data_IF_650285389693
#
_entry.id   IF_650285389693
#
_cell.length_a   1.000
_cell.length_b   1.000
_cell.length_c   1.000
_cell.angle_alpha   90.00
_cell.angle_beta   90.00
_cell.angle_gamma   90.00
#
_symmetry.space_group_name_H-M   'P 1'
#
loop_
_entity.id
_entity.type
_entity.pdbx_description
1 polymer ?
#
# COMPACT_ATOMS: atom_id res chain seq x y z
N UNK A 1 22.82 -15.20 -21.36
CA UNK A 1 21.99 -16.38 -20.55
C UNK A 1 20.87 -15.82 -19.77
N UNK A 2 19.53 -16.12 -18.76
CA UNK A 2 18.85 -15.94 -18.23
C UNK A 2 19.70 -16.36 -16.67
N UNK A 3 19.13 -15.91 -15.81
CA UNK A 3 19.87 -16.24 -14.46
C UNK A 3 18.58 -16.65 -13.98
N UNK A 4 18.96 -18.27 -13.62
CA UNK A 4 18.36 -19.04 -13.09
C UNK A 4 17.33 -19.04 -11.58
N UNK A 5 16.22 -18.54 -11.33
CA UNK A 5 15.63 -18.37 -10.31
C UNK A 5 15.96 -18.90 -8.69
N UNK A 6 16.37 -18.34 -8.23
CA UNK A 6 16.73 -18.62 -6.62
C UNK A 6 15.96 -20.26 -6.11
N UNK A 7 16.24 -21.42 -6.29
CA UNK A 7 15.16 -22.25 -6.04
C UNK A 7 14.57 -23.20 -6.83
N UNK A 8 15.20 -22.97 -8.57
CA UNK A 8 14.58 -23.79 -9.95
C UNK A 8 15.81 -25.05 -9.76
N UNK A 9 15.63 -26.14 -9.60
CA UNK A 9 16.36 -28.00 -9.83
C UNK A 9 16.61 -27.69 -11.71
N UNK A 10 18.00 -28.43 -11.89
CA UNK A 10 18.45 -28.42 -12.77
C UNK A 10 17.36 -29.07 -14.06
N UNK A 11 16.32 -29.79 -13.59
CA UNK A 11 15.26 -30.38 -14.13
C UNK A 11 14.19 -29.16 -14.19
N UNK A 12 14.04 -28.11 -14.10
CA UNK A 12 13.28 -27.14 -14.10
C UNK A 12 11.90 -27.57 -13.24
N UNK A 13 12.25 -28.10 -11.93
CA UNK A 13 10.92 -28.05 -11.00
C UNK A 13 11.48 -27.33 -9.64
N UNK A 14 10.62 -26.59 -9.43
CA UNK A 14 10.84 -25.64 -8.02
C UNK A 14 10.76 -26.90 -6.54
N UNK A 15 11.49 -26.61 -5.70
CA UNK A 15 11.65 -27.63 -4.37
C UNK A 15 10.98 -26.63 -3.80
N UNK A 16 10.37 -27.22 -2.93
CA UNK A 16 9.69 -26.59 -1.68
C UNK A 16 10.08 -27.62 -0.26
N UNK A 17 10.68 -27.07 0.36
CA UNK A 17 11.64 -28.28 1.92
C UNK A 17 10.38 -27.81 2.49
N UNK A 18 9.83 -28.38 3.42
CA UNK A 18 8.94 -28.37 4.98
C UNK A 18 8.73 -29.42 5.70
N UNK A 19 9.23 -29.12 6.97
CA UNK A 19 9.32 -29.33 8.71
C UNK A 19 7.96 -30.20 8.50
N UNK A 20 8.13 -31.97 8.67
CA UNK A 20 6.96 -32.30 9.16
C UNK A 20 7.00 -32.81 10.48
N UNK A 21 5.02 -33.19 10.69
CA UNK A 21 4.99 -33.33 11.92
C UNK A 21 5.90 -34.16 12.70
N UNK A 22 6.62 -34.75 12.19
CA UNK A 22 7.40 -36.03 12.92
C UNK A 22 8.98 -35.43 13.23
N UNK A 23 9.29 -34.05 12.90
CA UNK A 23 10.27 -33.11 13.29
C UNK A 23 11.42 -33.38 12.12
N UNK A 24 10.94 -34.04 11.12
CA UNK A 24 12.02 -34.26 9.96
C UNK A 24 11.58 -32.98 8.71
N UNK A 25 12.97 -33.04 7.82
CA UNK A 25 12.39 -32.36 6.58
C UNK A 25 12.17 -33.15 5.21
N UNK A 26 11.17 -32.60 4.91
CA UNK A 26 10.93 -33.11 3.54
C UNK A 26 10.73 -32.14 2.21
N UNK A 27 11.17 -32.55 1.15
CA UNK A 27 11.35 -31.61 -0.04
C UNK A 27 9.99 -32.25 -1.11
N UNK A 28 9.09 -31.26 -1.45
CA UNK A 28 8.34 -31.36 -2.53
C UNK A 28 8.59 -30.35 -3.76
N UNK A 29 8.39 -31.25 -4.88
CA UNK A 29 8.48 -30.43 -5.92
C UNK A 29 7.69 -30.47 -6.81
N UNK A 30 7.65 -29.77 -8.05
CA UNK A 30 6.31 -29.16 -8.66
C UNK A 30 6.66 -28.08 -9.82
N UNK A 31 6.07 -28.20 -11.24
CA UNK A 31 6.46 -27.34 -12.25
C UNK A 31 6.25 -25.94 -11.97
N UNK A 32 5.51 -25.09 -11.01
CA UNK A 32 5.26 -24.14 -10.06
C UNK A 32 5.39 -24.35 -8.40
N UNK A 33 5.37 -23.29 -7.89
CA UNK A 33 5.86 -22.82 -6.55
C UNK A 33 4.42 -23.54 -5.96
N UNK A 34 3.30 -23.33 -6.54
CA UNK A 34 1.86 -23.64 -6.18
C UNK A 34 1.61 -25.17 -6.26
N UNK A 35 1.94 -25.86 -7.10
CA UNK A 35 2.23 -27.16 -7.11
C UNK A 35 3.12 -28.03 -5.78
N UNK A 36 4.24 -27.19 -6.09
CA UNK A 36 5.32 -28.25 -4.96
C UNK A 36 4.34 -27.68 -3.72
N UNK A 37 3.59 -26.88 -3.29
CA UNK A 37 3.02 -26.24 -1.62
C UNK A 37 1.47 -27.41 -2.49
N UNK A 38 1.07 -27.57 -3.15
CA UNK A 38 -0.33 -28.45 -3.37
C UNK A 38 0.19 -29.41 -2.70
N UNK A 39 1.34 -30.37 -3.13
CA UNK A 39 1.62 -31.94 -2.90
C UNK A 39 2.18 -31.79 -1.36
N UNK A 40 2.66 -30.63 -0.95
CA UNK A 40 2.28 -30.75 0.98
C UNK A 40 1.66 -30.75 1.17
N UNK A 41 0.64 -29.91 0.78
CA UNK A 41 -0.83 -30.11 1.66
C UNK A 41 -1.45 -31.29 1.69
N UNK A 42 -1.41 -32.11 0.61
CA UNK A 42 -1.99 -33.53 -0.08
C UNK A 42 -1.41 -34.35 1.11
N UNK A 43 -0.06 -34.31 1.00
CA UNK A 43 1.00 -35.13 1.94
C UNK A 43 0.44 -35.17 3.53
N UNK A 44 0.39 -33.87 3.77
CA UNK A 44 -0.22 -33.75 5.35
C UNK A 44 -1.15 -34.30 5.81
N UNK A 45 -2.31 -34.38 4.62
CA UNK A 45 -3.85 -34.49 4.57
C UNK A 45 -3.75 -36.08 4.96
N UNK A 46 -2.67 -37.01 4.18
CA UNK A 46 -2.54 -38.24 4.20
C UNK A 46 -2.14 -38.63 5.33
N UNK A 47 -0.82 -38.20 5.63
CA UNK A 47 -0.35 -38.31 6.97
C UNK A 47 -1.31 -37.91 8.35
N UNK A 48 -1.86 -37.20 8.11
CA UNK A 48 -3.24 -37.00 9.51
C UNK A 48 -4.24 -38.07 9.08
N UNK A 49 -4.43 -38.70 8.28
CA UNK A 49 -5.57 -39.91 7.60
C UNK A 49 -4.72 -41.38 8.39
N UNK A 50 -3.16 -40.86 8.55
CA UNK A 50 -2.61 -42.27 8.84
C UNK A 50 -2.14 -42.23 10.07
N UNK A 51 -2.26 -40.91 10.70
CA UNK A 51 -1.99 -40.91 12.12
C UNK A 51 -2.87 -39.74 13.28
N UNK A 52 -4.11 -40.54 13.26
CA UNK A 52 -5.61 -39.73 13.97
C UNK A 52 -4.95 -39.01 15.38
N UNK A 53 -4.72 -37.97 15.09
CA UNK A 53 -4.23 -37.55 16.57
C UNK A 53 -5.13 -38.09 17.42
N UNK A 54 -5.03 -38.59 18.98
CA UNK A 54 -5.39 -38.83 19.84
C UNK A 54 -5.70 -37.46 20.51
N UNK A 55 -6.86 -36.39 20.21
CA UNK A 55 -7.21 -35.74 20.59
C UNK A 55 -8.24 -34.85 20.01
N UNK A 56 -9.53 -34.50 20.71
CA UNK A 56 -10.22 -33.66 19.90
C UNK A 56 -9.83 -32.62 19.51
N UNK A 57 -9.63 -32.14 18.58
CA UNK A 57 -9.14 -30.38 17.75
C UNK A 57 -10.61 -29.82 18.63
N UNK A 58 -10.35 -28.80 19.15
CA UNK A 58 -11.37 -28.28 20.04
C UNK A 58 -11.73 -27.35 18.61
N UNK A 59 -13.01 -27.30 18.63
CA UNK A 59 -13.90 -26.74 16.95
C UNK A 59 -13.22 -24.69 17.44
N UNK A 60 -12.78 -24.58 16.52
CA UNK A 60 -12.03 -22.75 16.32
C UNK A 60 -12.98 -22.27 15.35
N UNK A 61 -13.54 -21.52 15.74
CA UNK A 61 -14.52 -20.34 15.86
C UNK A 61 -13.83 -19.19 15.05
N UNK A 62 -14.04 -18.48 13.89
CA UNK A 62 -13.31 -17.71 12.83
C UNK A 62 -12.68 -16.57 14.11
N UNK A 63 -13.51 -15.96 15.34
CA UNK A 63 -12.76 -15.19 15.93
C UNK A 63 -11.39 -15.55 16.70
N UNK A 64 -11.33 -16.88 17.04
CA UNK A 64 -10.64 -17.33 17.81
C UNK A 64 -9.41 -17.36 16.67
N UNK A 65 -9.47 -18.03 15.59
CA UNK A 65 -8.87 -17.97 14.74
C UNK A 65 -7.95 -16.79 13.62
N UNK A 66 -8.67 -15.82 13.61
CA UNK A 66 -7.97 -14.57 13.44
C UNK A 66 -7.58 -13.60 14.31
N UNK A 67 -7.87 -13.98 15.68
CA UNK A 67 -7.47 -13.23 16.97
C UNK A 67 -5.74 -14.53 17.03
N UNK A 68 -5.89 -15.51 17.06
CA UNK A 68 -4.55 -16.07 17.16
C UNK A 68 -3.46 -15.77 15.42
N UNK A 69 -3.86 -15.55 14.49
CA UNK A 69 -3.03 -14.37 13.43
C UNK A 69 -2.77 -13.24 13.93
N UNK A 70 -3.96 -12.61 14.18
CA UNK A 70 -3.28 -10.86 14.79
C UNK A 70 -2.39 -11.52 15.58
N UNK A 71 -2.36 -12.10 16.40
CA UNK A 71 -0.94 -12.44 17.59
C UNK A 71 -0.13 -12.89 17.18
N UNK A 72 -0.10 -14.09 16.12
CA UNK A 72 1.29 -14.32 15.08
C UNK A 72 1.98 -13.41 14.17
N UNK A 73 0.85 -12.61 13.65
CA UNK A 73 1.70 -11.34 12.61
C UNK A 73 2.37 -10.12 13.55
N UNK A 74 1.83 -9.89 14.87
CA UNK A 74 2.58 -9.27 15.97
C UNK A 74 3.37 -9.23 17.01
N UNK A 75 3.56 -10.69 16.87
CA UNK A 75 4.97 -11.12 17.75
C UNK A 75 6.31 -10.54 17.16
N UNK A 76 7.09 -9.84 18.38
CA UNK A 76 8.55 -9.69 18.24
C UNK A 76 9.12 -10.03 16.93
N UNK A 77 9.42 -11.17 16.42
CA UNK A 77 10.01 -11.66 15.51
C UNK A 77 8.86 -11.58 13.81
N UNK A 78 7.72 -11.05 14.01
CA UNK A 78 7.11 -11.19 12.98
C UNK A 78 7.88 -10.75 11.91
N UNK A 79 7.97 -11.59 10.33
CA UNK A 79 8.57 -10.91 8.99
C UNK A 79 7.43 -9.75 8.70
N UNK A 80 6.50 -9.93 9.18
CA UNK A 80 5.67 -8.80 8.24
C UNK A 80 5.74 -7.49 9.10
N UNK A 81 5.51 -5.91 7.97
CA UNK A 81 5.55 -4.76 8.27
C UNK A 81 4.77 -4.50 8.82
N UNK A 82 5.12 -3.09 10.09
CA UNK A 82 3.83 -2.66 11.14
C UNK A 82 2.89 -1.82 10.09
N UNK A 83 3.54 -1.16 9.05
CA UNK A 83 2.21 -0.92 8.05
C UNK A 83 1.47 -2.15 7.70
N UNK A 84 2.07 -3.02 6.67
CA UNK A 84 1.05 -4.13 6.77
C UNK A 84 0.22 -4.65 7.80
N UNK A 85 0.71 -4.84 8.96
CA UNK A 85 -0.28 -5.06 10.23
C UNK A 85 -1.32 -4.19 10.26
N UNK A 86 -1.00 -2.63 10.49
CA UNK A 86 -1.66 -1.67 10.56
C UNK A 86 -2.82 -1.92 9.28
N UNK A 87 -2.40 -2.55 8.70
CA UNK A 87 -3.57 -2.20 7.09
C UNK A 87 -4.41 -3.57 7.61
N UNK A 88 -4.28 -4.76 7.72
CA UNK A 88 -4.43 -6.42 8.21
C UNK A 88 -5.29 -6.21 9.51
N UNK A 89 -4.81 -5.38 10.58
CA UNK A 89 -6.24 -4.95 11.38
C UNK A 89 -7.43 -4.18 10.92
N UNK A 90 -7.23 -3.22 9.85
CA UNK A 90 -8.69 -2.80 9.74
C UNK A 90 -9.47 -3.65 8.93
N UNK A 91 -9.29 -4.90 8.53
CA UNK A 91 -10.05 -5.92 7.75
C UNK A 91 -10.48 -7.30 8.93
N UNK A 92 -9.31 -7.42 9.96
CA UNK A 92 -9.69 -8.26 10.76
C UNK A 92 -10.67 -8.37 11.54
N UNK A 93 -10.74 -6.72 12.38
CA UNK A 93 -11.93 -6.51 13.02
C UNK A 93 -13.19 -7.03 12.38
N UNK A 94 -13.75 -5.80 11.31
CA UNK A 94 -14.95 -6.34 10.75
C UNK A 94 -14.91 -7.53 10.37
N UNK A 95 -14.46 -8.34 10.12
CA UNK A 95 -14.46 -9.98 9.52
C UNK A 95 -14.76 -10.38 10.50
N UNK A 96 -13.84 -10.66 11.62
CA UNK A 96 -14.24 -10.90 13.08
C UNK A 96 -15.71 -10.86 13.85
N UNK A 97 -16.01 -9.48 13.28
CA UNK A 97 -17.52 -9.12 13.57
C UNK A 97 -18.23 -9.73 12.70
N UNK A 98 -18.30 -10.26 11.58
CA UNK A 98 -18.89 -10.97 10.91
C UNK A 98 -19.14 -11.94 10.81
N UNK A 99 -18.30 -13.11 10.74
CA UNK A 99 -17.93 -14.66 10.87
C UNK A 99 -18.16 -14.82 12.64
N UNK A 100 -18.05 -13.45 13.67
CA UNK A 100 -17.76 -14.29 14.55
C UNK A 100 -17.31 -15.64 15.34
N UNK A 101 -18.13 -16.42 16.06
CA UNK A 101 -18.56 -17.55 16.92
C UNK A 101 -18.78 -18.37 15.60
N UNK A 102 -19.02 -18.27 14.29
CA UNK A 102 -19.14 -19.36 13.40
C UNK A 102 -17.99 -20.20 13.33
N UNK A 103 -18.07 -21.42 13.45
CA UNK A 103 -16.81 -22.84 12.75
C UNK A 103 -15.74 -22.57 11.73
N UNK A 104 -14.82 -22.45 11.39
CA UNK A 104 -13.83 -22.70 10.94
C UNK A 104 -13.83 -23.32 9.61
N UNK A 105 -14.62 -24.15 10.23
CA UNK A 105 -14.98 -25.67 9.08
C UNK A 105 -15.91 -25.47 8.86
N UNK A 106 -17.09 -24.26 9.22
CA UNK A 106 -18.59 -24.32 8.56
C UNK A 106 -18.37 -23.03 7.42
N UNK A 107 -17.45 -22.06 7.38
CA UNK A 107 -17.41 -21.12 6.46
C UNK A 107 -17.45 -21.26 5.06
N UNK A 108 -18.35 -21.44 4.19
CA UNK A 108 -17.87 -21.24 2.54
C UNK A 108 -17.99 -20.43 2.37
N UNK A 109 -17.52 -20.40 1.09
CA UNK A 109 -17.24 -19.42 -0.30
C UNK A 109 -18.63 -18.56 -0.45
N UNK A 110 -19.49 -19.21 -0.27
CA UNK A 110 -20.97 -18.35 -0.21
C UNK A 110 -21.01 -17.27 0.66
N UNK A 111 -20.10 -17.51 1.90
CA UNK A 111 -20.73 -16.98 3.10
C UNK A 111 -19.45 -15.72 3.03
N UNK A 112 -18.62 -15.98 2.79
CA UNK A 112 -17.20 -15.58 2.19
C UNK A 112 -17.92 -13.84 1.15
N UNK A 113 -18.84 -14.49 0.32
CA UNK A 113 -19.06 -13.86 -0.96
C UNK A 113 -19.91 -12.53 0.11
N UNK A 114 -21.27 -13.27 0.62
CA UNK A 114 -21.83 -12.40 0.97
C UNK A 114 -21.91 -11.52 1.91
N UNK A 115 -20.02 -11.47 2.79
CA UNK A 115 -19.55 -10.45 3.08
C UNK A 115 -19.13 -9.26 2.33
N UNK A 116 -18.43 -9.82 0.76
CA UNK A 116 -18.29 -9.04 0.22
C UNK A 116 -19.38 -8.39 -0.80
N UNK A 117 -20.07 -8.96 -0.84
CA UNK A 117 -21.17 -8.24 -1.04
C UNK A 117 -22.35 -7.15 -0.19
N UNK A 118 -21.57 -7.25 1.02
CA UNK A 118 -22.45 -6.19 2.07
C UNK A 118 -21.77 -4.65 1.84
N UNK A 119 -19.77 -5.34 1.59
CA UNK A 119 -19.16 -4.47 1.20
C UNK A 119 -19.58 -3.25 0.00
N UNK A 120 -20.27 -3.87 -0.78
CA UNK A 120 -20.68 -3.59 -2.19
C UNK A 120 -21.76 -2.40 -2.12
N UNK A 121 -22.94 -3.26 -1.15
CA UNK A 121 -23.79 -2.67 -0.69
C UNK A 121 -23.62 -1.13 0.08
N UNK A 122 -22.77 -1.17 1.16
CA UNK A 122 -22.21 -0.38 1.13
C UNK A 122 -21.46 0.70 0.84
N UNK A 123 -21.26 0.81 -0.33
CA UNK A 123 -20.66 1.42 -0.96
C UNK A 123 -19.34 1.53 -0.95
N UNK A 124 -18.87 0.38 -0.73
CA UNK A 124 -16.94 0.41 -0.56
C UNK A 124 -16.36 0.06 -1.75
N UNK A 125 -15.54 1.18 -1.95
CA UNK A 125 -13.94 0.77 -3.13
C UNK A 125 -13.99 -0.94 -3.08
N UNK A 126 -13.79 -1.12 -4.36
CA UNK A 126 -12.99 -2.77 -5.20
C UNK A 126 -12.04 -2.94 -3.88
N UNK A 127 -11.00 -2.38 -4.14
CA UNK A 127 -9.93 -2.50 -3.74
C UNK A 127 -10.26 -2.65 -2.19
N UNK A 128 -11.36 -2.19 -1.32
CA UNK A 128 -11.45 -2.45 -0.11
C UNK A 128 -12.08 -4.30 0.41
N UNK A 129 -12.81 -4.51 -0.56
CA UNK A 129 -13.19 -5.96 -0.87
C UNK A 129 -12.05 -6.73 -0.86
N UNK A 130 -10.75 -6.67 -1.92
CA UNK A 130 -10.25 -7.53 -2.51
C UNK A 130 -9.07 -7.59 -1.04
N UNK A 131 -9.01 -5.86 -0.22
CA UNK A 131 -8.01 -6.36 0.86
C UNK A 131 -8.65 -7.28 1.68
N UNK A 132 -10.18 -6.63 2.24
CA UNK A 132 -10.60 -7.80 3.13
C UNK A 132 -10.76 -9.58 2.78
N UNK A 133 -10.86 -9.62 1.08
CA UNK A 133 -11.08 -11.24 0.88
C UNK A 133 -9.40 -11.80 1.05
N UNK A 134 -8.22 -10.73 0.95
CA UNK A 134 -6.99 -11.26 1.25
C UNK A 134 -6.84 -11.41 2.74
N UNK A 135 -7.29 -10.44 3.34
CA UNK A 135 -6.78 -10.97 5.14
C UNK A 135 -7.47 -11.93 5.51
N UNK A 136 -8.88 -12.04 5.14
CA UNK A 136 -9.93 -13.63 5.14
C UNK A 136 -9.10 -14.96 4.76
N UNK A 137 -8.68 -14.82 3.42
CA UNK A 137 -7.33 -15.94 2.92
C UNK A 137 -6.22 -16.11 3.78
N UNK A 138 -5.32 -14.88 4.39
CA UNK A 138 -4.48 -15.11 5.91
C UNK A 138 -5.49 -16.13 6.70
N UNK A 139 -6.04 -15.25 7.20
CA UNK A 139 -6.45 -16.23 8.94
C UNK A 139 -7.09 -17.44 8.33
N UNK A 140 -7.16 -18.24 7.25
CA UNK A 140 -7.55 -19.19 6.84
C UNK A 140 -6.22 -20.07 6.44
N UNK A 141 -5.75 -19.45 5.33
CA UNK A 141 -4.20 -20.25 5.69
C UNK A 141 -3.62 -20.74 6.78
N UNK A 142 -3.72 -18.90 7.82
CA UNK A 142 -3.10 -19.45 9.40
C UNK A 142 -3.49 -20.79 9.74
N UNK A 143 -4.95 -20.70 9.88
CA UNK A 143 -5.75 -21.96 10.39
C UNK A 143 -5.56 -23.30 9.85
N UNK A 144 -5.51 -23.01 8.30
CA UNK A 144 -4.55 -24.57 7.73
C UNK A 144 -3.41 -25.03 8.63
N UNK A 145 -2.39 -24.24 8.31
CA UNK A 145 -0.82 -24.23 8.71
C UNK A 145 -0.59 -24.54 10.21
N UNK A 146 -0.97 -24.05 11.16
CA UNK A 146 -1.12 -24.09 12.66
C UNK A 146 -1.95 -24.47 13.74
N UNK A 147 -3.47 -24.74 12.89
CA UNK A 147 -4.29 -25.20 13.68
C UNK A 147 -5.10 -26.55 13.43
N UNK A 148 -4.36 -26.94 12.33
CA UNK A 148 -4.70 -27.98 11.53
C UNK A 148 -5.95 -27.91 10.89
N UNK A 149 -6.47 -27.01 10.66
CA UNK A 149 -7.30 -26.98 9.91
C UNK A 149 -7.51 -27.31 8.34
N UNK A 150 -8.57 -27.53 7.49
CA UNK A 150 -8.41 -28.51 6.37
C UNK A 150 -9.11 -27.44 5.09
N UNK A 151 -8.70 -27.03 4.01
CA UNK A 151 -9.19 -26.15 2.99
C UNK A 151 -9.20 -24.71 3.54
N UNK A 152 -9.39 -23.69 1.95
CA UNK A 152 -9.38 -22.32 2.33
C UNK A 152 -10.78 -21.74 1.33
N UNK A 153 -11.72 -21.30 1.55
CA UNK A 153 -12.55 -21.22 0.67
C UNK A 153 -12.91 -19.89 -0.17
N UNK A 154 -11.80 -18.82 0.16
CA UNK A 154 -12.05 -18.13 -0.02
C UNK A 154 -11.25 -17.96 -1.40
N UNK A 155 -11.08 -18.99 -2.11
CA UNK A 155 -10.36 -19.50 -3.31
C UNK A 155 -11.62 -18.98 -3.95
N UNK A 156 -12.58 -19.52 -4.32
CA UNK A 156 -13.75 -19.67 -4.37
C UNK A 156 -15.04 -18.10 -4.60
N UNK A 157 -14.72 -17.70 -3.75
CA UNK A 157 -15.86 -16.51 -3.46
C UNK A 157 -15.02 -15.31 -4.64
N UNK A 158 -16.11 -14.93 -5.51
CA UNK A 158 -15.89 -13.94 -6.29
C UNK A 158 -16.00 -12.62 -5.65
N UNK A 159 -15.26 -11.24 -5.87
CA UNK A 159 -15.41 -10.24 -5.88
C UNK A 159 -17.05 -9.99 -6.82
N UNK A 160 -17.78 -8.82 -6.32
CA UNK A 160 -18.53 -8.45 -6.94
C UNK A 160 -18.33 -7.35 -8.19
N UNK A 161 -18.60 -7.86 -8.93
CA UNK A 161 -17.90 -7.16 -10.87
C UNK A 161 -18.12 -5.63 -10.60
N UNK A 162 -19.23 -5.18 -10.23
CA UNK A 162 -19.72 -3.83 -10.29
C UNK A 162 -19.37 -3.32 -8.63
N UNK A 163 -18.33 -2.94 -8.54
CA UNK A 163 -17.72 -1.90 -7.17
C UNK A 163 -17.38 -0.87 -7.59
N UNK A 164 -17.12 -0.05 -6.75
CA UNK A 164 -16.65 1.57 -7.25
C UNK A 164 -15.16 1.13 -6.96
N UNK A 165 -14.77 1.60 -7.88
CA UNK A 165 -12.98 1.96 -8.49
C UNK A 165 -12.51 3.32 -7.92
N UNK A 166 -11.85 3.65 -7.70
CA UNK A 166 -11.06 4.73 -6.40
C UNK A 166 -10.09 5.11 -7.90
N UNK A 167 -10.21 5.61 -8.61
CA UNK A 167 -9.48 6.39 -9.62
C UNK A 167 -8.09 7.37 -8.68
N UNK A 168 -7.01 7.16 -9.17
CA UNK A 168 -5.50 8.16 -8.38
C UNK A 168 -5.84 9.15 -9.59
N UNK A 169 -6.28 10.11 -9.63
CA UNK A 169 -6.19 11.39 -10.53
C UNK A 169 -4.57 12.30 -9.89
N UNK A 170 -4.24 12.89 -10.90
CA UNK A 170 -3.80 13.77 -10.58
C UNK A 170 -4.27 15.58 -9.98
N UNK A 171 -3.40 16.06 -9.15
CA UNK A 171 -4.30 17.38 -9.30
C UNK A 171 -4.20 18.02 -10.47
N UNK A 172 -5.44 19.11 -10.65
CA UNK A 172 -5.69 19.25 -11.76
C UNK A 172 -4.99 20.60 -12.18
N UNK A 173 -4.75 21.00 -13.40
CA UNK A 173 -3.92 22.11 -13.74
C UNK A 173 -4.17 23.32 -13.02
N UNK A 174 -5.53 24.14 -12.52
CA UNK A 174 -5.79 24.80 -11.53
C UNK A 174 -5.32 24.62 -10.76
N UNK A 175 -5.51 23.43 -9.88
CA UNK A 175 -4.95 23.10 -8.10
C UNK A 175 -3.55 23.71 -8.29
N UNK A 176 -3.01 22.87 -9.21
CA UNK A 176 -1.26 22.99 -9.45
C UNK A 176 -0.92 24.42 -9.51
N UNK A 177 -1.26 25.56 -10.24
CA UNK A 177 -1.58 26.95 -10.29
C UNK A 177 -1.48 27.60 -9.29
N UNK A 178 -2.66 27.53 -8.63
CA UNK A 178 -2.73 28.34 -7.39
C UNK A 178 -1.93 27.91 -6.07
N UNK A 179 -1.33 26.34 -6.18
CA UNK A 179 -0.29 26.26 -5.12
C UNK A 179 1.34 26.50 -5.37
N UNK A 180 1.31 26.84 -7.19
CA UNK A 180 2.87 27.48 -7.70
C UNK A 180 2.83 28.74 -7.46
N UNK A 181 1.49 29.38 -7.52
CA UNK A 181 1.62 31.19 -6.93
C UNK A 181 1.68 31.20 -5.43
N UNK A 182 1.98 29.88 -4.55
CA UNK A 182 1.96 30.01 -3.24
C UNK A 182 2.81 29.02 -2.55
N UNK A 183 3.95 29.51 -3.11
CA UNK A 183 5.37 28.43 -2.94
C UNK A 183 5.94 28.22 -1.92
N UNK A 184 5.54 29.02 -0.73
CA UNK A 184 6.25 29.08 0.62
C UNK A 184 5.28 28.35 1.60
N UNK A 185 6.35 27.50 2.47
CA UNK A 185 5.73 27.41 3.61
C UNK A 185 5.39 25.44 2.80
N UNK A 186 4.32 25.18 2.99
CA UNK A 186 3.71 23.97 2.33
C UNK A 186 3.42 23.69 0.62
N UNK A 187 4.10 25.17 0.49
CA UNK A 187 3.61 24.93 -1.05
C UNK A 187 5.53 24.50 -1.51
N UNK A 188 6.02 24.95 -1.10
CA UNK A 188 7.65 23.93 -1.20
C UNK A 188 7.02 22.35 -0.86
N UNK A 189 6.70 22.17 -0.53
CA UNK A 189 6.32 20.30 0.07
C UNK A 189 5.63 20.06 -1.80
N UNK A 190 4.23 20.91 -2.09
CA UNK A 190 4.10 20.42 -3.20
C UNK A 190 5.13 20.20 -4.35
N UNK A 191 5.97 20.67 -4.25
CA UNK A 191 7.10 21.21 -5.10
C UNK A 191 8.17 20.19 -4.83
N UNK A 192 8.09 19.71 -3.86
CA UNK A 192 9.04 18.71 -3.80
C UNK A 192 8.54 17.59 -4.11
N UNK A 193 7.10 16.71 -3.67
CA UNK A 193 6.91 15.53 -4.23
C UNK A 193 6.78 16.02 -5.83
N UNK A 194 6.55 16.84 -6.21
CA UNK A 194 6.05 17.18 -7.74
C UNK A 194 7.49 16.97 -8.65
N UNK A 195 8.53 17.31 -8.05
CA UNK A 195 9.87 17.57 -8.74
C UNK A 195 10.54 15.95 -8.26
N UNK A 196 10.45 15.05 -7.54
CA UNK A 196 11.11 14.08 -7.00
C UNK A 196 10.49 12.99 -6.95
N UNK A 197 9.34 12.87 -7.20
CA UNK A 197 8.24 11.91 -7.05
C UNK A 197 8.44 10.81 -5.29
N UNK A 198 9.00 11.58 -4.44
CA UNK A 198 9.13 10.79 -3.21
C UNK A 198 7.57 10.39 -2.78
N UNK A 199 8.27 9.21 -1.90
CA UNK A 199 6.59 8.46 -1.02
C UNK A 199 7.12 9.51 0.54
N UNK A 200 5.58 9.75 0.51
CA UNK A 200 5.43 10.56 2.20
C UNK A 200 5.96 10.62 3.03
N UNK A 201 6.76 8.92 3.65
CA UNK A 201 7.32 8.39 4.03
C UNK A 201 9.01 9.00 4.30
N UNK A 202 9.12 8.77 2.91
CA UNK A 202 10.14 8.75 2.53
C UNK A 202 10.54 10.94 2.62
N UNK A 203 10.10 11.26 2.19
CA UNK A 203 10.05 12.90 2.32
C UNK A 203 9.90 13.17 4.00
N UNK A 204 8.83 12.81 4.53
CA UNK A 204 9.02 12.81 6.14
C UNK A 204 10.40 12.40 6.62
N UNK A 205 11.05 11.45 6.19
CA UNK A 205 12.43 10.92 6.95
C UNK A 205 13.49 11.95 6.22
N UNK A 206 13.40 12.77 5.18
CA UNK A 206 14.21 13.55 4.42
C UNK A 206 14.87 14.57 5.20
N UNK A 207 16.57 14.66 5.57
CA UNK A 207 16.63 15.68 6.11
C UNK A 207 17.61 16.24 5.31
N UNK A 208 17.79 17.68 5.27
CA UNK A 208 18.52 18.52 4.39
C UNK A 208 20.14 17.86 4.01
N UNK A 209 20.90 17.31 4.92
CA UNK A 209 22.31 16.84 4.56
C UNK A 209 21.87 15.67 4.01
N UNK A 210 20.59 14.75 2.94
CA UNK A 210 20.66 14.48 2.43
C UNK A 210 20.41 14.85 1.00
N UNK A 211 20.51 15.77 0.78
CA UNK A 211 20.76 16.94 -0.54
C UNK A 211 21.91 17.39 -0.66
N UNK A 212 21.94 16.87 -1.60
CA UNK A 212 23.51 17.51 -2.56
C UNK A 212 22.76 18.37 -3.58
N UNK A 213 23.43 19.54 -3.03
CA UNK A 213 23.03 20.75 -4.18
C UNK A 213 24.12 20.90 -5.41
N UNK A 214 25.67 20.61 -4.67
CA UNK A 214 26.94 20.55 -5.81
C UNK A 214 26.43 19.35 -6.76
N UNK A 215 26.42 17.91 -6.34
CA UNK A 215 26.23 16.88 -7.27
C UNK A 215 24.51 17.21 -8.49
N UNK A 216 24.11 17.45 -7.57
CA UNK A 216 22.81 17.85 -7.97
C UNK A 216 21.58 16.73 -7.60
N UNK A 217 21.69 15.96 -6.42
CA UNK A 217 21.20 14.69 -6.28
C UNK A 217 19.90 15.24 -4.82
N UNK A 218 19.29 14.42 -4.91
CA UNK A 218 18.69 14.24 -3.64
C UNK A 218 18.43 12.60 -3.26
N UNK A 219 18.98 11.80 -2.62
CA UNK A 219 19.43 10.91 -1.78
C UNK A 219 18.34 10.11 -0.45
N UNK A 220 17.31 10.16 -0.44
CA UNK A 220 16.51 9.76 0.76
C UNK A 220 17.35 8.33 1.24
N UNK A 221 17.84 8.18 2.72
CA UNK A 221 18.11 7.51 3.03
C UNK A 221 17.59 6.47 3.96
N UNK A 222 16.44 7.09 4.64
CA UNK A 222 15.35 6.11 5.21
C UNK A 222 14.42 6.77 5.08
N UNK A 223 13.17 5.92 5.45
CA UNK A 223 11.64 6.90 5.61
C UNK A 223 10.99 6.74 6.92
N UNK A 224 10.13 7.40 7.16
CA UNK A 224 9.38 8.03 8.23
C UNK A 224 7.92 7.90 8.32
N UNK A 225 7.59 6.63 8.24
CA UNK A 225 6.13 6.45 8.26
C UNK A 225 5.64 6.59 9.54
N UNK A 226 4.46 6.62 9.47
CA UNK A 226 3.37 6.62 10.80
C UNK A 226 2.49 5.40 11.74
N UNK A 227 2.93 5.05 12.50
CA UNK A 227 2.34 4.35 13.14
C UNK A 227 1.23 4.98 14.92
N UNK A 228 0.10 4.95 14.59
CA UNK A 228 -0.78 5.74 15.52
C UNK A 228 -0.15 6.93 15.65
N UNK A 229 -0.82 7.71 15.00
CA UNK A 229 0.00 9.04 14.95
C UNK A 229 1.63 9.47 15.20
N UNK A 230 2.66 8.79 15.55
CA UNK A 230 4.12 8.48 16.44
C UNK A 230 4.62 7.90 14.49
N UNK A 231 5.56 8.76 14.13
CA UNK A 231 6.66 8.75 13.01
C UNK A 231 7.62 7.81 13.72
N UNK A 232 7.88 6.90 12.61
CA UNK A 232 8.46 5.76 13.30
C UNK A 232 9.97 5.10 11.82
N UNK A 233 11.14 5.08 12.24
CA UNK A 233 12.32 4.74 11.35
C UNK A 233 11.87 3.80 10.77
N UNK A 234 11.99 3.39 9.24
CA UNK A 234 11.64 2.08 8.61
C UNK A 234 12.83 2.59 7.57
N UNK A 235 13.47 0.99 7.61
CA UNK A 235 14.62 1.25 6.00
C UNK A 235 14.31 0.86 5.30
N UNK A 236 14.49 1.11 3.85
CA UNK A 236 13.82 1.61 2.82
C UNK A 236 13.94 0.02 2.45
N UNK A 237 12.67 -0.38 1.50
CA UNK A 237 11.70 -1.73 1.34
C UNK A 237 12.83 -2.57 0.59
N UNK A 238 13.75 -1.92 -0.18
CA UNK A 238 14.36 -3.02 -0.83
C UNK A 238 15.37 -2.33 -1.11
N UNK A 239 16.73 -2.28 -2.33
CA UNK A 239 17.99 -1.80 -2.52
C UNK A 239 17.69 -1.03 -3.87
N UNK A 240 16.34 -1.53 -4.28
CA UNK A 240 15.82 -0.17 -5.45
C UNK A 240 15.18 0.72 -5.00
N UNK A 241 14.79 0.93 -3.74
CA UNK A 241 14.49 2.39 -2.71
C UNK A 241 15.63 3.07 -2.41
N UNK A 242 16.59 2.61 -1.85
CA UNK A 242 17.99 3.53 -2.12
C UNK A 242 18.39 3.77 -3.62
N UNK A 243 17.79 4.98 -3.79
CA UNK A 243 17.90 5.79 -5.24
C UNK A 243 18.25 6.97 -5.24
N UNK A 244 19.06 7.82 -5.77
CA UNK A 244 19.19 9.55 -5.86
C UNK A 244 18.52 9.85 -7.28
N UNK A 245 17.19 10.98 -6.46
CA UNK A 245 16.51 11.23 -7.65
C UNK A 245 17.30 13.23 -7.92
N UNK A 246 17.19 13.27 -9.78
CA UNK A 246 17.89 14.33 -9.65
C UNK A 246 17.04 15.74 -9.49
N UNK A 247 18.58 16.50 -9.21
CA UNK A 247 18.07 17.92 -8.73
C UNK A 247 17.40 18.54 -9.88
N UNK A 248 16.26 19.05 -10.63
CA UNK A 248 15.28 19.68 -11.87
C UNK A 248 15.78 21.03 -12.01
N UNK A 249 16.49 21.55 -12.91
CA UNK A 249 16.67 23.08 -13.19
C UNK A 249 15.42 24.08 -12.03
N UNK A 250 14.09 23.63 -12.74
CA UNK A 250 13.49 24.33 -12.28
C UNK A 250 12.85 24.12 -10.69
N UNK A 251 13.07 23.36 -9.84
CA UNK A 251 13.02 23.15 -8.75
C UNK A 251 14.63 23.59 -7.63
N UNK A 252 15.21 23.94 -7.87
CA UNK A 252 16.65 23.81 -7.80
C UNK A 252 16.87 25.88 -7.36
N UNK A 253 16.38 27.07 -7.73
CA UNK A 253 15.71 27.82 -6.98
C UNK A 253 15.15 27.84 -6.07
N UNK A 254 14.15 26.64 -6.04
CA UNK A 254 12.86 26.80 -5.33
C UNK A 254 14.22 26.04 -3.86
N UNK A 255 14.43 25.05 -3.87
CA UNK A 255 14.67 24.21 -2.80
C UNK A 255 16.28 24.86 -2.42
N UNK A 256 16.98 25.92 -3.06
CA UNK A 256 18.50 26.69 -2.48
C UNK A 256 17.72 27.44 -1.38
N UNK A 257 16.17 27.94 -2.11
CA UNK A 257 15.89 29.37 -0.73
C UNK A 257 15.26 28.48 0.36
N UNK A 258 15.03 27.66 0.40
CA UNK A 258 14.52 26.76 1.45
C UNK A 258 15.62 26.42 1.86
N UNK A 259 16.79 25.66 1.42
CA UNK A 259 18.03 25.28 2.18
C UNK A 259 18.34 26.06 3.14
N UNK A 260 18.62 27.44 2.67
CA UNK A 260 19.31 28.07 3.42
C UNK A 260 18.37 28.91 4.41
N UNK A 261 17.63 28.34 5.01
CA UNK A 261 16.59 28.42 6.49
C UNK A 261 16.75 27.55 7.27
N UNK A 262 17.90 26.35 6.99
CA UNK A 262 17.79 25.53 7.80
C UNK A 262 18.98 24.85 8.21
N UNK A 263 19.14 24.32 9.43
CA UNK A 263 20.24 23.30 9.61
C UNK A 263 20.73 22.36 8.53
N UNK A 264 21.25 21.45 8.51
CA UNK A 264 22.09 20.23 7.85
C UNK A 264 21.44 18.57 8.20
N UNK A 265 20.82 18.73 9.74
CA UNK A 265 20.36 17.68 10.29
C UNK A 265 18.85 17.79 10.40
N UNK A 266 18.42 19.21 9.89
CA UNK A 266 16.86 19.34 10.03
C UNK A 266 16.36 18.46 9.28
N UNK A 267 14.77 18.12 9.60
CA UNK A 267 14.44 17.18 8.34
C UNK A 267 13.32 18.37 7.43
N UNK A 268 13.20 18.31 6.39
CA UNK A 268 12.85 18.90 4.93
C UNK A 268 11.58 19.25 5.60
N UNK A 269 10.66 18.36 5.66
CA UNK A 269 9.36 18.96 5.72
C UNK A 269 8.63 19.49 7.00
N UNK A 270 9.26 19.17 8.35
CA UNK A 270 9.28 19.85 9.71
C UNK A 270 9.60 21.26 9.50
N UNK A 271 11.05 21.16 9.02
CA UNK A 271 12.04 22.40 8.92
C UNK A 271 12.83 22.03 10.43
N UNK A 272 12.89 21.09 11.11
CA UNK A 272 13.13 20.79 12.97
C UNK A 272 13.50 19.51 12.91
N UNK A 273 14.63 19.76 14.01
CA UNK A 273 15.11 18.22 14.29
C UNK A 273 14.41 16.95 14.22
N UNK A 274 13.06 17.00 14.49
CA UNK A 274 12.20 15.57 14.73
C UNK A 274 11.35 15.88 13.63
N UNK A 275 11.02 14.80 12.48
CA UNK A 275 10.36 14.05 11.85
C UNK A 275 8.73 14.91 12.32
N UNK A 276 7.61 14.97 11.32
CA UNK A 276 6.12 15.74 11.81
C UNK A 276 5.39 14.72 11.73
N UNK A 277 4.82 14.67 12.88
CA UNK A 277 3.58 13.13 13.49
C UNK A 277 2.39 13.31 12.19
N UNK A 278 1.75 12.17 12.33
CA UNK A 278 0.36 12.15 10.99
C UNK A 278 -0.65 13.73 11.31
N UNK A 279 -0.63 14.18 12.34
CA UNK A 279 -1.43 14.60 12.67
C UNK A 279 -0.91 16.24 12.60
N UNK A 280 0.24 16.52 12.63
CA UNK A 280 1.08 17.54 12.38
C UNK A 280 1.10 17.80 10.63
N UNK A 281 1.77 16.79 10.25
CA UNK A 281 1.32 17.07 9.04
C UNK A 281 0.15 17.13 7.84
N UNK A 282 -0.96 16.47 8.06
CA UNK A 282 -2.42 16.43 7.73
C UNK A 282 -2.71 17.78 7.96
N UNK A 283 -2.80 18.37 9.22
CA UNK A 283 -3.26 20.07 9.91
C UNK A 283 -2.48 21.14 9.29
N UNK A 284 -1.19 20.99 9.01
CA UNK A 284 -0.32 21.75 8.57
C UNK A 284 -0.53 21.93 6.98
N UNK A 285 -0.54 21.12 6.25
CA UNK A 285 -1.24 20.39 4.49
C UNK A 285 -2.51 20.86 4.65
N UNK A 286 -3.80 21.06 5.05
CA UNK A 286 -4.70 21.28 5.26
C UNK A 286 -5.05 23.02 5.26
N UNK A 287 -4.30 23.56 6.34
CA UNK A 287 -4.24 24.67 6.38
C UNK A 287 -3.63 25.92 5.06
N UNK A 288 -2.70 25.31 4.83
CA UNK A 288 -1.89 26.12 3.38
C UNK A 288 -3.37 25.60 2.46
N UNK A 289 -3.40 24.39 2.20
CA UNK A 289 -5.03 24.31 1.36
C UNK A 289 -5.44 25.38 1.68
N UNK A 290 -6.25 25.68 2.59
CA UNK A 290 -7.41 26.27 3.20
C UNK A 290 -8.15 27.79 2.54
N UNK A 291 -7.03 28.39 2.19
CA UNK A 291 -7.12 29.66 1.63
C UNK A 291 -7.40 29.77 0.50
N UNK A 292 -6.31 28.64 -0.36
CA UNK A 292 -6.83 28.22 -1.76
C UNK A 292 -7.66 27.74 -2.33
N UNK A 293 -9.24 27.30 -1.65
CA UNK A 293 -9.98 26.60 -1.93
C UNK A 293 -9.80 24.99 -1.35
N UNK A 294 -8.61 24.30 -1.19
CA UNK A 294 -8.20 23.53 -1.74
C UNK A 294 -8.41 22.25 -0.67
N UNK A 295 -8.88 22.94 0.29
CA UNK A 295 -9.63 22.14 1.73
C UNK A 295 -11.09 22.08 1.61
N UNK A 296 -11.65 20.65 2.18
CA UNK A 296 -13.17 20.72 2.45
C UNK A 296 -13.01 20.64 4.20
N UNK A 297 -14.22 20.81 4.78
CA UNK A 297 -14.70 20.57 6.09
C UNK A 297 -15.46 19.19 6.09
N UNK A 298 -14.72 18.13 7.02
CA UNK A 298 -15.49 17.23 7.68
C UNK A 298 -15.73 17.25 8.63
N UNK A 299 -16.98 16.43 9.27
CA UNK A 299 -17.66 16.52 10.25
C UNK A 299 -17.23 14.98 10.95
N UNK A 300 -16.35 15.04 11.77
CA UNK A 300 -15.92 13.66 12.16
C UNK A 300 -16.69 13.56 14.12
N UNK A 301 -16.61 12.31 14.37
CA UNK A 301 -17.16 11.59 15.51
C UNK A 301 -16.39 11.29 16.36
N UNK A 302 -15.89 11.18 17.79
CA UNK A 302 -15.18 10.31 18.92
C UNK A 302 -15.95 10.28 19.98
N UNK A 303 -15.71 9.46 20.76
CA UNK A 303 -16.48 8.99 21.71
C UNK A 303 -15.41 9.23 22.61
N UNK A 304 -16.80 9.81 24.11
CA UNK A 304 -16.12 10.87 25.40
C UNK A 304 -15.55 9.81 26.01
N UNK A 305 -13.86 10.15 26.33
CA UNK A 305 -13.55 8.80 27.22
C UNK A 305 -14.39 8.85 28.54
N UNK A 306 -14.57 8.24 29.45
CA UNK A 306 -15.63 8.08 30.29
C UNK A 306 -16.39 8.06 30.39
N UNK A 307 -17.61 7.59 29.63
CA UNK A 307 -18.76 8.62 29.03
C UNK A 307 -19.73 7.78 27.77
N UNK A 308 -19.52 6.28 28.57
CA UNK A 308 -20.40 5.68 27.36
C UNK A 308 -21.52 5.88 26.74
N UNK A 309 -21.66 5.80 25.29
CA UNK A 309 -22.52 5.90 24.66
C UNK A 309 -22.64 7.43 24.15
N UNK A 310 -21.68 8.20 24.69
CA UNK A 310 -21.70 9.80 24.30
C UNK A 310 -20.70 10.06 23.45
N UNK A 311 -20.98 10.72 22.32
CA UNK A 311 -20.32 11.10 21.14
C UNK A 311 -19.89 12.47 21.03
N UNK A 312 -19.09 13.07 21.06
CA UNK A 312 -18.19 14.31 20.17
C UNK A 312 -18.09 14.64 19.09
N UNK A 313 -18.76 15.46 18.30
CA UNK A 313 -18.92 15.94 17.10
C UNK A 313 -17.83 17.22 17.06
N UNK A 314 -17.02 16.85 16.09
CA UNK A 314 -15.81 18.44 15.58
C UNK A 314 -15.92 18.12 14.32
N UNK A 315 -15.36 19.54 14.12
CA UNK A 315 -15.02 19.24 12.48
C UNK A 315 -13.61 19.95 12.10
N UNK A 316 -12.89 18.78 11.28
CA UNK A 316 -11.54 18.82 10.79
C UNK A 316 -11.30 19.51 9.16
N UNK A 317 -10.35 19.69 9.35
CA UNK A 317 -10.06 20.60 7.53
C UNK A 317 -9.45 19.60 7.02
N UNK A 318 -9.77 18.97 5.63
CA UNK A 318 -8.62 17.92 5.17
C UNK A 318 -8.67 18.86 3.81
N UNK A 319 -7.24 18.37 3.42
CA UNK A 319 -6.81 18.65 2.05
C UNK A 319 -7.40 17.91 1.25
N UNK A 320 -7.80 18.15 -0.40
CA UNK A 320 -8.64 17.58 -1.21
C UNK A 320 -7.30 16.98 -2.24
N UNK A 321 -5.91 18.11 -2.50
CA UNK A 321 -5.36 17.25 -3.21
C UNK A 321 -4.13 17.06 -1.89
N UNK A 322 -3.14 16.03 -2.43
CA UNK A 322 -2.16 14.93 -1.52
C UNK A 322 -0.89 15.23 -2.39
N UNK A 323 -0.03 14.49 -1.64
CA UNK A 323 1.46 14.18 -1.87
C UNK A 323 1.54 12.92 -2.88
N UNK A 324 0.56 12.13 -2.56
CA UNK A 324 0.28 10.52 -3.96
C UNK A 324 -0.16 11.39 -4.95
N UNK A 325 -0.61 12.26 -5.17
CA UNK A 325 -1.57 12.61 -6.25
C UNK A 325 -0.02 13.78 -7.23
N UNK A 326 0.90 14.44 -6.19
CA UNK A 326 2.05 15.54 -7.04
C UNK A 326 3.02 14.15 -7.37
N UNK A 327 2.92 12.91 -6.36
CA UNK A 327 3.80 11.78 -6.77
C UNK A 327 3.07 11.13 -8.15
N UNK A 328 2.17 11.06 -8.64
CA UNK A 328 1.87 10.71 -9.41
C UNK A 328 1.96 11.65 -10.85
N UNK A 329 1.89 12.62 -10.48
CA UNK A 329 2.56 13.59 -11.73
C UNK A 329 3.50 13.51 -12.32
N UNK A 330 4.37 13.00 -10.64
CA UNK A 330 6.21 13.23 -11.42
C UNK A 330 5.80 11.96 -12.49
N UNK A 331 5.06 10.56 -12.14
CA UNK A 331 5.32 9.44 -12.90
C UNK A 331 4.24 9.81 -14.62
N UNK A 332 3.43 10.93 -14.68
CA UNK A 332 2.96 10.99 -15.53
C UNK A 332 3.62 11.91 -16.57
N UNK A 333 5.02 13.24 -15.88
CA UNK A 333 5.67 13.84 -16.24
C UNK A 333 6.99 12.94 -17.12
N UNK A 334 7.16 12.11 -16.35
CA UNK A 334 8.04 11.14 -17.06
C UNK A 334 7.79 9.80 -18.03
N UNK A 335 6.84 10.00 -17.94
CA UNK A 335 6.21 9.40 -19.39
C UNK A 335 6.08 10.18 -20.66
N UNK A 336 5.25 11.43 -20.45
CA UNK A 336 5.14 12.78 -21.30
C UNK A 336 6.79 12.70 -21.64
N UNK A 337 7.74 12.91 -20.86
CA UNK A 337 9.23 13.40 -21.16
C UNK A 337 10.14 11.90 -22.33
N UNK A 338 9.32 11.25 -22.11
CA UNK A 338 9.90 9.78 -22.91
C UNK A 338 10.70 9.46 -22.33
N UNK A 339 10.79 9.21 -20.89
CA UNK A 339 11.82 8.52 -20.26
C UNK A 339 11.15 6.62 -20.20
N UNK A 340 12.28 6.34 -20.34
CA UNK A 340 12.06 4.40 -20.73
C UNK A 340 11.66 3.83 -19.06
N UNK A 341 10.67 2.94 -19.41
CA UNK A 341 9.68 2.10 -17.69
C UNK A 341 11.21 2.27 -16.83
N UNK A 342 11.84 1.49 -16.99
CA UNK A 342 13.20 1.13 -16.24
C UNK A 342 13.87 1.83 -15.67
N UNK A 343 13.88 3.44 -16.36
CA UNK A 343 14.65 4.70 -15.66
C UNK A 343 13.30 5.47 -14.97
N UNK A 344 12.32 5.12 -15.19
CA UNK A 344 11.62 5.58 -14.36
C UNK A 344 10.93 5.12 -13.00
N UNK A 345 11.59 3.09 -13.50
CA UNK A 345 11.01 2.54 -12.10
C UNK A 345 12.19 2.88 -10.86
N UNK A 346 13.34 2.89 -11.72
CA UNK A 346 14.56 3.91 -10.68
C UNK A 346 14.14 5.11 -9.74
N UNK A 347 14.12 6.15 -10.67
CA UNK A 347 13.63 7.25 -10.04
C UNK A 347 12.28 7.60 -9.16
N UNK A 348 11.07 6.71 -9.65
CA UNK A 348 10.00 6.03 -8.74
C UNK A 348 10.16 5.41 -7.28
N UNK A 349 11.88 4.46 -7.74
CA UNK A 349 11.34 3.70 -6.47
C UNK A 349 10.81 2.53 -6.49
N UNK A 350 10.24 1.86 -7.73
CA UNK A 350 9.04 0.82 -7.76
C UNK A 350 9.82 -0.40 -8.01
N UNK A 351 9.00 -0.82 -6.68
CA UNK A 351 10.11 -2.52 -6.10
C UNK A 351 9.82 -3.43 -7.74
N UNK A 352 8.88 -3.10 -7.79
CA UNK A 352 7.88 -4.04 -9.37
C UNK A 352 7.93 -3.05 -10.06
N UNK A 353 8.53 -3.19 -11.60
CA UNK A 353 8.20 -2.59 -12.81
C UNK A 353 7.00 -2.50 -13.39
N UNK A 354 5.94 -3.19 -13.33
CA UNK A 354 4.36 -3.47 -13.70
C UNK A 354 3.92 -2.59 -12.75
N UNK A 355 4.41 -1.84 -11.64
CA UNK A 355 3.90 -0.56 -11.16
C UNK A 355 3.77 0.41 -12.11
N UNK A 356 4.92 0.66 -12.54
CA UNK A 356 5.50 2.00 -13.82
C UNK A 356 4.70 1.60 -15.17
N UNK A 357 4.61 0.30 -15.16
CA UNK A 357 4.05 -0.03 -16.58
C UNK A 357 2.63 0.23 -16.76
N UNK A 358 1.99 0.02 -15.60
CA UNK A 358 0.67 -0.02 -15.47
C UNK A 358 -0.14 1.63 -15.27
N UNK A 359 0.88 2.29 -14.54
CA UNK A 359 0.65 3.93 -14.87
C UNK A 359 0.97 4.01 -16.42
N UNK A 360 2.11 4.13 -17.47
CA UNK A 360 1.86 4.26 -18.35
C UNK A 360 1.04 3.66 -19.63
N UNK A 361 0.52 2.90 -18.98
CA UNK A 361 -0.20 1.98 -20.07
C UNK A 361 -1.43 2.83 -20.03
N UNK A 362 -2.41 3.39 -18.85
CA UNK A 362 -3.25 3.90 -18.90
C UNK A 362 -3.08 5.42 -19.06
N UNK A 363 -2.14 6.02 -19.37
CA UNK A 363 -1.46 7.42 -20.10
C UNK A 363 -1.59 7.11 -21.42
N UNK A 364 -1.31 6.01 -21.70
CA UNK A 364 -1.40 5.99 -23.22
C UNK A 364 -3.05 5.39 -23.96
N UNK A 365 -3.56 4.82 -22.89
CA UNK A 365 -4.80 4.78 -23.38
C UNK A 365 -5.50 5.96 -23.31
N UNK A 366 -4.91 6.79 -22.09
CA UNK A 366 -5.62 8.08 -22.13
C UNK A 366 -5.70 8.92 -23.66
N UNK A 367 -4.27 8.87 -23.84
CA UNK A 367 -3.96 9.48 -25.25
C UNK A 367 -4.55 9.10 -26.50
N UNK A 368 -4.66 8.03 -26.60
CA UNK A 368 -5.47 7.20 -28.07
C UNK A 368 -6.94 7.70 -28.02
N UNK A 369 -7.35 8.04 -26.54
CA UNK A 369 -9.23 8.42 -26.91
C UNK A 369 -8.71 9.76 -26.83
N UNK A 370 -7.85 10.51 -26.65
CA UNK A 370 -7.96 12.03 -26.61
C UNK A 370 -7.39 12.40 -28.47
N UNK A 371 -7.06 11.70 -28.74
CA UNK A 371 -6.81 11.38 -30.30
C UNK A 371 -7.62 10.98 -31.44
N UNK A 372 -8.48 9.99 -30.66
CA UNK A 372 -9.71 9.49 -31.62
C UNK A 372 -10.69 10.87 -31.19
N UNK A 373 -11.10 11.34 -30.44
CA UNK A 373 -11.77 12.43 -30.04
C UNK A 373 -11.52 13.96 -31.18
N UNK A 374 -9.95 14.20 -30.96
CA UNK A 374 -9.93 15.14 -32.07
C UNK A 374 -9.70 14.98 -33.64
N UNK A 375 -9.66 13.21 -33.68
CA UNK A 375 -9.76 13.04 -35.24
C UNK A 375 -11.45 13.24 -35.46
N UNK A 376 -12.42 12.34 -34.26
CA UNK A 376 -13.74 12.77 -34.96
C UNK A 376 -13.63 14.26 -35.19
N UNK A 377 -13.31 14.91 -34.17
CA UNK A 377 -13.93 16.47 -34.00
C UNK A 377 -13.18 17.11 -35.31
N UNK A 378 -12.06 16.84 -36.10
CA UNK A 378 -11.74 16.93 -37.64
C UNK A 378 -12.55 16.52 -38.43
N UNK A 379 -12.86 15.43 -38.41
CA UNK A 379 -13.86 14.47 -39.79
C UNK A 379 -15.60 15.39 -39.80
N UNK A 380 -15.87 15.75 -38.37
CA UNK A 380 -16.68 16.65 -38.49
C UNK A 380 -16.89 18.20 -38.99
N UNK A 381 -15.86 18.81 -38.90
CA UNK A 381 -15.64 20.12 -39.69
C UNK A 381 -15.28 19.96 -41.23
N UNK A 382 -15.02 18.58 -41.65
CA UNK A 382 -15.04 18.44 -43.13
C UNK A 382 -16.43 18.07 -43.39
N UNK A 383 -17.96 18.47 -43.39
CA UNK A 383 -19.05 18.17 -43.62
C UNK A 383 -19.42 19.34 -44.03
#
# INVERSE_FOLDING_TARGET
>A
MPRKSKGMRPDGRVQVRRKMPDGKFKSFYGKTKSQAENLYTEYLRKWDEQHPQKGKISPVTYREAAKAYEDYITAPNSPIRRGTISSYRKHLKPTSEFFGDTLMEDIDAQQVKTYLDILNRNGKAKKTAENARSVISCVFTYWCNYMHGTGNPVRDAKIPKKMPVTERKEPTKEQRQLIESNPDGCGFWAALFEYTGLRIGEANGLQWKDIDLESGKITPTKAMPWEKNHPYEEELKTAKAYRSVPILNRFRPILEKEAAKHDHDDYVLSGEKKPLSQSQYEWRWAMYCRPLGLSIQQEKHSKIKGQPGKVRTYYKWKAIVTAHQFRHLYASNLFYAGVPDKVAQKLMGHADIMTTRRIYQQLREEEDIKYTEMLNEYIDKQK
#
